data_IF_364298128720
#
_entry.id   IF_364298128720
#
_cell.length_a   1.000
_cell.length_b   1.000
_cell.length_c   1.000
_cell.angle_alpha   90.00
_cell.angle_beta   90.00
_cell.angle_gamma   90.00
#
_symmetry.space_group_name_H-M   'P 1'
#
loop_
_entity.id
_entity.type
_entity.pdbx_description
1 polymer ?
#
# COMPACT_ATOMS: atom_id res chain seq x y z
N UNK A 1 -84.63 -18.22 -37.26
CA UNK A 1 -84.15 -18.83 -36.34
C UNK A 1 -82.64 -18.84 -36.20
N UNK A 2 -81.60 -17.57 -35.87
CA UNK A 2 -80.34 -17.61 -35.22
C UNK A 2 -79.86 -18.17 -34.18
N UNK A 3 -78.89 -19.02 -34.57
CA UNK A 3 -77.33 -19.08 -33.58
C UNK A 3 -76.61 -19.98 -34.14
N UNK A 4 -75.65 -19.81 -34.53
CA UNK A 4 -74.10 -19.39 -34.39
C UNK A 4 -73.38 -20.84 -33.65
N UNK A 5 -72.39 -20.82 -35.02
CA UNK A 5 -71.08 -21.66 -34.87
C UNK A 5 -70.13 -21.26 -33.41
N UNK A 6 -69.83 -22.37 -32.44
CA UNK A 6 -69.39 -22.26 -31.26
C UNK A 6 -68.16 -22.21 -31.63
N UNK A 7 -67.40 -20.95 -31.31
CA UNK A 7 -66.20 -20.59 -30.97
C UNK A 7 -64.94 -21.69 -30.39
N UNK A 8 -64.71 -22.62 -31.00
CA UNK A 8 -63.32 -23.19 -29.57
C UNK A 8 -62.25 -22.34 -29.14
N UNK A 9 -62.61 -22.00 -28.20
CA UNK A 9 -61.31 -20.97 -27.86
C UNK A 9 -59.75 -22.15 -27.32
N UNK A 10 -58.71 -22.37 -27.57
CA UNK A 10 -57.72 -22.65 -27.07
C UNK A 10 -57.08 -21.55 -25.87
N UNK A 11 -57.08 -22.05 -24.42
CA UNK A 11 -56.45 -20.92 -23.71
C UNK A 11 -55.04 -21.24 -23.81
N UNK A 12 -54.14 -20.11 -24.24
CA UNK A 12 -52.81 -20.34 -24.15
C UNK A 12 -52.81 -19.63 -22.77
N UNK A 13 -52.40 -20.33 -21.79
CA UNK A 13 -51.50 -20.17 -20.29
C UNK A 13 -50.34 -19.14 -20.75
N UNK A 14 -50.34 -18.38 -20.56
CA UNK A 14 -49.20 -17.53 -20.74
C UNK A 14 -48.07 -17.28 -18.93
N UNK A 15 -47.33 -18.03 -18.79
CA UNK A 15 -46.68 -17.66 -18.18
C UNK A 15 -45.50 -16.99 -18.44
N UNK A 16 -45.73 -16.29 -17.57
CA UNK A 16 -45.19 -14.67 -17.54
C UNK A 16 -44.24 -15.15 -16.09
N UNK A 17 -42.98 -15.59 -15.77
CA UNK A 17 -42.00 -15.77 -15.44
C UNK A 17 -41.39 -14.42 -14.74
N UNK A 18 -42.20 -13.72 -13.71
CA UNK A 18 -41.39 -12.23 -13.32
C UNK A 18 -40.09 -12.69 -13.40
N UNK A 19 -39.45 -11.89 -13.96
CA UNK A 19 -37.59 -11.50 -13.90
C UNK A 19 -37.49 -11.23 -13.03
N UNK A 20 -36.52 -11.84 -11.60
CA UNK A 20 -36.13 -11.50 -10.54
C UNK A 20 -35.94 -9.34 -10.61
N UNK A 21 -36.20 -9.15 -10.28
CA UNK A 21 -36.32 -7.47 -9.90
C UNK A 21 -34.94 -7.15 -9.41
N UNK A 22 -34.13 -6.90 -10.42
CA UNK A 22 -33.09 -6.33 -10.69
C UNK A 22 -33.07 -4.92 -10.11
N UNK A 23 -32.95 -4.46 -8.72
CA UNK A 23 -33.38 -3.28 -7.67
C UNK A 23 -31.54 -2.53 -8.16
N UNK A 24 -31.30 -2.75 -9.33
CA UNK A 24 -30.08 -1.63 -10.38
C UNK A 24 -31.34 -0.34 -10.80
N UNK A 25 -31.25 0.57 -9.92
CA UNK A 25 -31.22 1.94 -9.98
C UNK A 25 -30.19 2.73 -11.04
N UNK A 26 -30.30 2.29 -12.31
CA UNK A 26 -29.26 3.38 -13.05
C UNK A 26 -29.83 4.74 -13.31
N UNK A 27 -29.40 5.29 -12.62
CA UNK A 27 -29.65 6.81 -12.21
C UNK A 27 -28.94 7.52 -13.42
N UNK A 28 -29.22 6.97 -14.39
CA UNK A 28 -29.06 7.39 -15.88
C UNK A 28 -29.56 9.21 -16.35
N UNK A 29 -30.35 9.91 -15.18
CA UNK A 29 -31.15 10.97 -15.72
C UNK A 29 -31.08 11.90 -14.47
N UNK A 30 -30.40 13.20 -14.76
CA UNK A 30 -30.68 14.56 -13.86
C UNK A 30 -30.65 14.53 -12.74
N UNK A 31 -29.99 14.82 -11.81
CA UNK A 31 -29.54 15.41 -10.78
C UNK A 31 -29.56 16.96 -11.44
N UNK A 32 -30.63 17.70 -11.54
CA UNK A 32 -30.40 18.77 -12.51
C UNK A 32 -29.07 19.80 -12.18
N UNK A 33 -28.84 20.82 -12.72
CA UNK A 33 -28.23 21.85 -12.87
C UNK A 33 -27.49 22.09 -11.17
N UNK A 34 -26.21 21.50 -10.89
CA UNK A 34 -25.49 21.56 -9.46
C UNK A 34 -26.43 20.06 -8.30
N UNK A 35 -26.50 19.30 -8.92
CA UNK A 35 -27.40 17.90 -8.04
C UNK A 35 -26.19 17.49 -7.18
N UNK A 36 -26.78 16.98 -6.26
CA UNK A 36 -26.40 16.47 -5.11
C UNK A 36 -26.44 14.82 -5.28
N UNK A 37 -25.97 13.60 -5.69
CA UNK A 37 -26.00 12.52 -5.31
C UNK A 37 -25.92 12.39 -3.60
N UNK A 38 -27.26 11.62 -2.77
CA UNK A 38 -26.65 11.51 -1.68
C UNK A 38 -26.88 10.15 -1.17
N UNK A 39 -26.72 9.08 -0.35
CA UNK A 39 -26.72 8.03 0.45
C UNK A 39 -27.13 8.58 1.93
N UNK A 40 -28.25 8.42 2.24
CA UNK A 40 -28.90 8.97 3.19
C UNK A 40 -30.10 8.16 3.81
N UNK A 41 -30.17 8.25 5.44
CA UNK A 41 -31.88 7.78 5.79
C UNK A 41 -32.39 9.48 6.98
N UNK A 42 -33.32 8.84 7.17
CA UNK A 42 -34.11 10.27 8.06
C UNK A 42 -33.18 11.48 8.77
N UNK A 43 -31.88 10.39 9.46
CA UNK A 43 -31.30 11.62 10.30
C UNK A 43 -29.82 11.93 9.65
N UNK A 44 -29.33 11.55 8.85
CA UNK A 44 -27.94 10.69 9.06
C UNK A 44 -27.84 10.80 7.16
N UNK A 45 -26.34 11.60 6.96
CA UNK A 45 -26.26 11.48 5.22
C UNK A 45 -24.50 10.46 5.51
N UNK A 46 -24.51 9.41 4.79
CA UNK A 46 -23.98 8.80 4.63
C UNK A 46 -22.56 8.97 3.44
N UNK A 47 -23.23 9.16 2.11
CA UNK A 47 -22.14 9.63 0.85
C UNK A 47 -22.53 10.54 0.24
N UNK A 48 -21.97 11.13 -0.31
CA UNK A 48 -22.47 12.47 -1.62
C UNK A 48 -21.60 12.38 -2.50
N UNK A 49 -22.27 12.47 -3.60
CA UNK A 49 -21.58 12.95 -4.86
C UNK A 49 -21.65 14.34 -5.53
N UNK A 50 -20.98 15.01 -5.63
CA UNK A 50 -21.27 16.52 -5.90
C UNK A 50 -20.78 16.74 -6.85
N UNK A 51 -21.64 16.71 -7.88
CA UNK A 51 -21.48 17.17 -9.48
C UNK A 51 -20.89 18.82 -10.25
N UNK A 52 -20.80 19.66 -9.25
CA UNK A 52 -19.90 20.86 -9.07
C UNK A 52 -18.25 20.73 -9.10
N UNK A 53 -17.97 19.45 -8.60
CA UNK A 53 -16.50 19.81 -8.22
C UNK A 53 -16.44 17.56 -8.19
N UNK A 54 -17.38 17.19 -8.57
CA UNK A 54 -17.04 15.42 -8.85
C UNK A 54 -16.59 15.11 -7.16
N UNK A 55 -16.62 15.54 -6.58
CA UNK A 55 -15.76 15.08 -5.41
C UNK A 55 -17.14 13.89 -4.50
N UNK A 56 -16.53 12.94 -4.47
CA UNK A 56 -17.40 11.61 -3.45
C UNK A 56 -16.68 12.13 -1.96
N UNK A 57 -17.95 12.29 -1.17
CA UNK A 57 -17.82 12.76 0.40
C UNK A 57 -18.17 11.23 0.77
N UNK A 58 -17.17 10.98 1.89
CA UNK A 58 -17.44 9.75 2.62
C UNK A 58 -17.61 10.45 4.45
N UNK A 59 -19.05 10.28 4.90
CA UNK A 59 -19.70 11.04 5.82
C UNK A 59 -19.48 10.23 6.90
N UNK A 60 -18.86 8.99 6.90
CA UNK A 60 -19.05 8.63 7.82
C UNK A 60 -17.74 7.44 7.73
N UNK A 61 -17.96 5.82 8.51
CA UNK A 61 -16.38 5.42 8.12
C UNK A 61 -16.48 4.72 6.62
N UNK A 62 -14.94 4.25 6.17
CA UNK A 62 -15.12 3.52 5.07
C UNK A 62 -14.02 2.71 5.34
N UNK A 63 -14.37 1.16 5.45
CA UNK A 63 -14.31 0.22 5.69
C UNK A 63 -13.77 -0.61 4.42
N UNK A 64 -12.19 -0.80 4.73
CA UNK A 64 -11.59 -1.95 3.58
C UNK A 64 -11.09 -3.01 4.47
N UNK A 65 -11.75 -4.07 3.51
CA UNK A 65 -11.66 -5.40 3.89
C UNK A 65 -10.31 -5.82 3.63
N UNK A 66 -9.42 -7.07 4.11
CA UNK A 66 -8.40 -7.69 4.16
C UNK A 66 -8.53 -8.06 2.67
N UNK A 67 -7.95 -8.31 1.34
CA UNK A 67 -7.68 -8.20 0.50
C UNK A 67 -6.68 -9.23 -0.30
N UNK A 68 -6.75 -10.38 -0.81
CA UNK A 68 -5.57 -11.13 -1.69
C UNK A 68 -5.62 -10.45 -3.10
N UNK A 69 -6.59 -9.62 -3.60
CA UNK A 69 -7.11 -9.57 -5.00
C UNK A 69 -6.28 -8.00 -5.30
N UNK A 70 -5.83 -8.01 -6.58
CA UNK A 70 -5.27 -6.93 -7.38
C UNK A 70 -5.90 -5.66 -7.74
N UNK A 71 -7.56 -6.07 -7.58
CA UNK A 71 -8.02 -5.11 -7.72
C UNK A 71 -9.49 -5.03 -7.24
N UNK A 72 -9.94 -5.64 -5.97
CA UNK A 72 -11.03 -5.71 -4.77
C UNK A 72 -10.03 -5.21 -3.96
N UNK A 73 -10.92 -3.63 -2.99
CA UNK A 73 -10.36 -3.97 -1.99
C UNK A 73 -9.11 -2.63 -2.05
N UNK A 74 -8.96 -1.96 -2.91
CA UNK A 74 -7.88 -1.24 -4.03
C UNK A 74 -7.98 0.20 -4.12
N UNK A 75 -7.83 1.11 -3.79
CA UNK A 75 -7.67 2.40 -4.40
C UNK A 75 -6.80 2.75 -5.35
N UNK A 76 -6.72 3.42 -6.55
CA UNK A 76 -5.96 3.44 -7.42
C UNK A 76 -5.94 4.85 -7.63
N UNK A 77 -4.59 5.18 -8.39
CA UNK A 77 -4.42 6.65 -8.68
C UNK A 77 -3.81 6.69 -9.78
N UNK A 78 -4.86 6.88 -11.12
CA UNK A 78 -4.75 6.67 -12.98
C UNK A 78 -4.33 4.85 -12.94
N UNK A 79 -3.19 4.51 -12.90
CA UNK A 79 -2.52 2.90 -13.23
C UNK A 79 -2.21 2.59 -11.74
N UNK A 80 -2.00 3.32 -11.62
CA UNK A 80 -0.98 3.02 -9.93
C UNK A 80 -2.09 2.38 -9.01
N UNK A 81 -1.55 1.43 -7.87
CA UNK A 81 -1.62 0.83 -7.00
C UNK A 81 -1.64 2.65 -5.94
N UNK A 82 -2.56 3.39 -5.00
CA UNK A 82 -2.47 4.60 -3.99
C UNK A 82 -2.72 4.09 -2.47
N UNK A 83 -3.88 2.94 -2.10
CA UNK A 83 -3.87 2.79 -0.98
C UNK A 83 -5.03 1.24 -0.82
N UNK A 84 -4.30 0.29 0.00
CA UNK A 84 -4.34 -1.00 -0.19
C UNK A 84 -3.99 -1.50 0.98
N UNK A 85 -4.33 -3.11 1.52
CA UNK A 85 -4.23 -3.96 2.50
C UNK A 85 -4.21 -5.09 2.38
N UNK A 86 -3.30 -5.43 1.23
CA UNK A 86 -2.97 -6.60 0.21
C UNK A 86 -2.04 -7.73 1.30
N UNK A 87 -3.16 -8.61 1.17
CA UNK A 87 -2.33 -10.01 2.51
C UNK A 87 -3.38 -9.84 4.02
N UNK A 88 -2.57 -10.07 4.78
CA UNK A 88 -3.05 -10.08 6.28
C UNK A 88 -2.71 -9.20 7.21
N UNK A 89 -2.94 -8.55 7.42
CA UNK A 89 -2.59 -7.13 8.62
C UNK A 89 -1.20 -6.25 7.60
N UNK A 90 -1.69 -6.12 6.34
CA UNK A 90 -0.46 -5.25 6.20
C UNK A 90 -1.66 -3.95 5.70
N UNK A 91 -0.79 -2.76 5.92
CA UNK A 91 -1.10 -1.49 4.94
C UNK A 91 -0.09 -0.57 4.21
N UNK A 92 -0.54 -0.05 2.96
CA UNK A 92 0.07 0.46 2.20
C UNK A 92 -0.77 1.71 1.47
N UNK A 93 -0.02 3.01 1.35
CA UNK A 93 -0.22 4.13 1.06
C UNK A 93 0.69 4.51 0.35
N UNK A 94 0.34 4.93 -1.39
CA UNK A 94 1.64 5.38 -1.92
C UNK A 94 1.34 4.93 -3.30
N UNK A 95 1.83 5.65 -4.19
CA UNK A 95 2.29 5.40 -5.62
C UNK A 95 2.90 3.89 -5.48
N UNK A 96 2.37 2.60 -6.00
CA UNK A 96 2.83 1.77 -6.10
C UNK A 96 3.77 0.64 -4.92
N UNK A 97 2.65 1.28 -3.74
CA UNK A 97 3.31 0.52 -2.49
C UNK A 97 2.82 -0.36 -2.29
N UNK A 98 3.66 -1.76 -1.62
CA UNK A 98 3.39 -3.01 -1.33
C UNK A 98 3.44 -3.51 -2.73
N UNK A 99 3.06 -5.21 -2.79
CA UNK A 99 3.44 -5.95 -3.47
C UNK A 99 2.39 -6.99 -3.19
N UNK A 100 1.09 -7.15 -4.69
CA UNK A 100 0.06 -8.10 -4.91
C UNK A 100 0.49 -9.34 -4.95
N UNK A 101 1.85 -9.72 -4.93
CA UNK A 101 2.07 -11.19 -4.86
C UNK A 101 2.69 -11.77 -3.36
N UNK A 102 3.07 -10.73 -2.27
CA UNK A 102 3.15 -11.36 -1.18
C UNK A 102 2.54 -12.22 0.05
N UNK A 103 3.46 -12.64 0.65
CA UNK A 103 2.31 -13.47 1.88
C UNK A 103 2.78 -13.03 3.28
N UNK A 104 3.65 -12.31 3.15
CA UNK A 104 3.73 -11.74 4.06
C UNK A 104 3.11 -10.79 5.01
N UNK A 105 3.23 -10.86 6.41
CA UNK A 105 2.10 -10.33 6.77
C UNK A 105 2.25 -9.26 8.01
N UNK A 106 1.57 -8.34 8.44
CA UNK A 106 1.72 -6.96 9.68
C UNK A 106 3.01 -5.73 9.06
N UNK A 107 2.81 -5.74 7.63
CA UNK A 107 4.15 -4.78 7.10
C UNK A 107 3.28 -3.96 6.96
N UNK A 108 3.86 -1.95 6.95
CA UNK A 108 3.53 -1.34 7.50
C UNK A 108 4.67 -0.23 5.98
N UNK A 109 3.74 -0.22 4.79
CA UNK A 109 4.67 0.59 3.88
C UNK A 109 3.73 2.09 3.07
N UNK A 110 4.22 3.77 3.51
CA UNK A 110 3.78 4.56 3.52
C UNK A 110 4.76 5.23 2.61
N UNK A 111 4.93 5.65 1.10
CA UNK A 111 5.66 6.04 0.71
C UNK A 111 5.46 5.53 -0.83
N UNK A 112 5.84 6.50 -1.81
CA UNK A 112 6.25 5.59 -3.42
C UNK A 112 7.22 4.70 -3.31
N UNK A 113 6.52 3.09 -4.02
CA UNK A 113 7.52 2.55 -4.14
C UNK A 113 8.07 1.88 -2.97
N UNK A 114 7.52 2.11 -1.61
CA UNK A 114 7.91 1.36 -0.31
C UNK A 114 7.42 -0.58 -0.55
N UNK A 115 8.71 -1.00 -0.04
CA UNK A 115 7.80 -2.63 0.06
C UNK A 115 7.39 -3.29 -1.66
N UNK A 116 8.25 -3.07 -2.57
CA UNK A 116 7.79 -3.00 -3.82
C UNK A 116 7.81 -4.47 -3.99
N UNK A 117 8.90 -5.11 -3.72
CA UNK A 117 9.98 -6.45 -3.48
C UNK A 117 9.60 -7.31 -2.84
N UNK A 118 8.95 -6.69 -1.52
CA UNK A 118 8.65 -7.91 -0.53
C UNK A 118 7.68 -8.67 -0.44
N UNK A 119 7.88 -10.20 -0.43
CA UNK A 119 7.35 -11.34 -0.87
C UNK A 119 6.53 -11.86 0.50
N UNK A 120 8.02 -12.40 1.11
CA UNK A 120 7.33 -13.43 2.69
C UNK A 120 7.75 -12.50 3.77
N UNK A 121 8.56 -11.41 4.09
CA UNK A 121 9.16 -10.41 4.82
C UNK A 121 8.00 -10.14 5.74
N UNK A 122 7.88 -10.53 6.85
CA UNK A 122 6.94 -9.59 8.35
C UNK A 122 6.75 -8.60 8.53
N UNK A 123 6.55 -7.55 9.49
CA UNK A 123 6.50 -6.95 10.38
C UNK A 123 7.66 -5.86 10.17
N UNK A 124 7.77 -5.25 8.60
CA UNK A 124 8.28 -4.42 8.61
C UNK A 124 7.62 -2.80 8.41
N UNK A 125 7.81 -2.16 8.67
CA UNK A 125 7.91 -0.51 8.64
C UNK A 125 9.07 -0.19 7.41
N UNK A 126 7.77 0.75 6.76
CA UNK A 126 8.46 1.31 5.53
C UNK A 126 8.06 2.78 5.35
N UNK A 127 8.64 4.04 5.74
CA UNK A 127 8.30 5.13 5.72
C UNK A 127 8.95 6.16 4.40
N UNK A 128 8.49 6.47 3.41
CA UNK A 128 9.79 6.95 2.69
C UNK A 128 10.06 6.71 1.12
N UNK A 129 9.97 7.42 0.49
CA UNK A 129 10.07 7.68 -1.40
C UNK A 129 11.18 6.50 -1.32
N UNK A 130 10.84 4.72 -1.98
CA UNK A 130 11.38 3.87 -1.93
C UNK A 130 12.23 3.07 -0.52
N UNK A 131 11.71 3.66 0.64
CA UNK A 131 12.35 2.81 1.56
C UNK A 131 11.91 1.02 1.94
N UNK A 132 13.15 0.32 2.08
CA UNK A 132 12.28 -1.14 1.84
C UNK A 132 11.95 -1.31 0.38
N UNK A 133 12.51 -0.77 -0.31
CA UNK A 133 11.78 -1.16 -2.09
C UNK A 133 12.30 -2.88 -2.56
N UNK A 134 13.24 -2.93 -2.42
CA UNK A 134 13.97 -4.10 -2.35
C UNK A 134 14.32 -5.38 -1.65
N UNK A 135 13.43 -4.85 -0.14
CA UNK A 135 13.23 -5.77 0.51
C UNK A 135 12.88 -7.28 0.29
N UNK A 136 13.41 -8.43 -0.37
CA UNK A 136 13.13 -9.69 -0.98
C UNK A 136 12.19 -10.55 0.32
N UNK A 137 12.88 -10.90 1.53
CA UNK A 137 12.21 -11.81 2.50
C UNK A 137 12.82 -11.45 3.77
N UNK A 138 13.32 -10.09 4.09
CA UNK A 138 13.60 -9.71 5.37
C UNK A 138 12.24 -9.31 6.20
N UNK A 139 12.57 -9.35 7.73
CA UNK A 139 11.48 -9.35 8.22
C UNK A 139 11.68 -8.40 9.60
N UNK A 140 10.94 -7.87 10.23
CA UNK A 140 11.56 -7.02 11.47
C UNK A 140 11.81 -5.82 11.49
N UNK A 141 12.36 -5.14 10.08
CA UNK A 141 13.07 -3.99 9.68
C UNK A 141 12.00 -2.50 9.89
N UNK A 142 12.77 -1.82 10.17
CA UNK A 142 12.10 -0.37 10.27
C UNK A 142 13.25 0.64 9.35
N UNK A 143 12.43 1.19 8.64
CA UNK A 143 12.97 2.03 7.39
C UNK A 143 12.23 3.29 7.23
N UNK A 144 13.08 4.31 7.90
CA UNK A 144 11.93 5.49 8.08
C UNK A 144 13.19 6.80 7.02
N UNK A 145 12.63 7.25 5.77
CA UNK A 145 13.57 8.06 4.98
C UNK A 145 13.33 7.48 3.37
N UNK A 146 13.76 9.07 2.48
CA UNK A 146 13.78 8.09 1.35
C UNK A 146 15.39 7.34 0.94
N UNK A 147 14.91 6.35 0.69
CA UNK A 147 16.04 5.17 0.44
C UNK A 147 16.60 4.32 1.41
N UNK A 148 15.74 4.87 2.41
CA UNK A 148 16.35 3.80 3.73
C UNK A 148 16.47 2.46 3.12
N UNK A 149 17.11 1.54 4.07
CA UNK A 149 17.14 0.01 3.71
C UNK A 149 16.61 -0.33 2.05
N UNK A 150 16.75 0.65 1.14
CA UNK A 150 16.53 -0.04 -0.26
C UNK A 150 16.70 -1.44 -0.27
N UNK A 151 17.80 -2.00 -0.23
CA UNK A 151 18.82 -2.96 -0.69
C UNK A 151 18.88 -4.17 0.36
N UNK A 152 17.50 -4.36 0.86
CA UNK A 152 18.13 -5.30 2.26
C UNK A 152 17.31 -6.75 1.47
N UNK A 153 17.96 -7.57 1.30
CA UNK A 153 17.49 -9.19 0.45
C UNK A 153 17.17 -9.46 1.59
N UNK A 154 17.81 -9.98 2.54
CA UNK A 154 17.43 -11.13 3.46
C UNK A 154 17.42 -10.84 4.70
N UNK A 155 18.12 -9.23 5.11
CA UNK A 155 18.42 -8.74 6.91
C UNK A 155 17.33 -8.97 7.27
N UNK A 156 17.34 -9.37 8.87
CA UNK A 156 16.62 -8.70 9.60
C UNK A 156 16.66 -7.89 10.64
N UNK A 157 15.87 -7.70 11.46
CA UNK A 157 16.19 -6.75 12.65
C UNK A 157 16.53 -5.40 12.18
N UNK A 158 16.96 -4.63 11.40
CA UNK A 158 17.51 -3.13 11.25
C UNK A 158 16.38 -2.18 11.30
N UNK A 159 17.26 -1.23 12.28
CA UNK A 159 16.67 -0.25 12.28
C UNK A 159 17.09 1.32 11.29
N UNK A 160 16.50 1.89 10.21
CA UNK A 160 17.27 2.76 9.27
C UNK A 160 16.66 4.02 9.34
N UNK A 161 16.85 5.29 10.29
CA UNK A 161 16.30 6.21 10.33
C UNK A 161 17.06 7.24 9.28
N UNK A 162 16.66 7.58 8.18
CA UNK A 162 17.58 8.93 7.63
C UNK A 162 17.78 8.24 6.39
N UNK A 163 18.07 9.66 5.38
CA UNK A 163 17.64 9.73 3.99
C UNK A 163 19.64 8.76 3.36
N UNK A 164 19.12 7.51 2.44
CA UNK A 164 20.55 6.48 2.80
C UNK A 164 20.86 6.01 3.49
N UNK A 165 19.78 6.19 4.35
CA UNK A 165 20.46 5.22 5.70
C UNK A 165 20.49 3.61 5.23
N UNK A 166 21.67 2.82 5.92
CA UNK A 166 21.64 1.07 5.71
C UNK A 166 21.20 0.83 3.94
N UNK A 167 21.45 2.34 3.15
CA UNK A 167 21.00 1.90 1.47
C UNK A 167 21.32 0.53 0.94
N UNK A 168 22.41 -0.05 0.97
CA UNK A 168 22.89 -1.85 0.73
C UNK A 168 22.96 -2.51 2.13
N UNK A 169 22.30 -3.49 2.42
CA UNK A 169 22.25 -4.19 3.31
C UNK A 169 21.70 -5.24 3.05
N UNK A 170 22.54 -6.18 2.23
CA UNK A 170 22.31 -7.15 1.17
C UNK A 170 21.86 -8.84 2.29
N UNK A 171 22.78 -8.77 3.52
CA UNK A 171 22.32 -9.87 4.58
C UNK A 171 22.37 -9.44 5.92
N UNK A 172 23.23 -8.31 6.32
CA UNK A 172 23.23 -7.83 7.63
C UNK A 172 22.08 -7.79 8.15
N UNK A 173 21.95 -8.22 9.43
CA UNK A 173 21.06 -7.83 10.59
C UNK A 173 21.10 -7.15 11.99
N UNK A 174 20.29 -6.91 12.58
CA UNK A 174 20.56 -6.61 13.47
C UNK A 174 20.99 -4.65 13.88
N UNK A 175 21.39 -4.95 12.98
CA UNK A 175 21.83 -3.24 12.73
C UNK A 175 21.07 -1.65 13.37
N UNK A 176 21.39 -0.79 13.69
CA UNK A 176 20.87 0.33 14.37
C UNK A 176 21.37 1.99 13.60
N UNK A 177 21.14 1.97 12.03
CA UNK A 177 21.25 3.62 11.77
C UNK A 177 20.55 4.51 11.70
N UNK A 178 21.00 5.58 12.21
CA UNK A 178 20.39 6.80 12.29
C UNK A 178 21.32 7.96 11.79
N UNK A 179 21.13 8.61 10.59
CA UNK A 179 21.47 9.78 9.89
C UNK A 179 21.47 9.33 8.28
N UNK A 180 21.55 10.39 7.79
CA UNK A 180 21.92 10.80 6.38
C UNK A 180 23.02 9.68 5.80
N UNK A 181 23.04 8.79 4.89
CA UNK A 181 24.11 7.78 4.67
C UNK A 181 24.97 7.44 5.85
N UNK A 182 24.29 7.08 7.08
CA UNK A 182 24.43 5.95 8.13
C UNK A 182 24.60 4.96 7.68
N UNK A 183 25.80 3.96 7.55
CA UNK A 183 25.87 2.40 6.91
C UNK A 183 25.52 2.37 5.88
N UNK A 184 25.60 3.66 4.96
CA UNK A 184 24.82 2.99 3.72
C UNK A 184 25.31 2.20 3.19
N UNK A 185 26.79 1.41 2.91
CA UNK A 185 27.69 -0.18 2.60
C UNK A 185 27.56 -0.56 3.27
N UNK A 186 26.20 -1.13 4.22
CA UNK A 186 26.43 -2.51 5.00
C UNK A 186 26.26 -3.86 4.52
N UNK A 187 27.24 -4.55 3.66
CA UNK A 187 26.60 -5.61 2.66
C UNK A 187 26.22 -7.00 3.47
N UNK A 188 27.21 -7.55 4.82
CA UNK A 188 27.14 -8.18 5.72
C UNK A 188 27.09 -7.87 7.07
N UNK A 189 27.60 -6.69 7.54
CA UNK A 189 28.03 -6.68 8.88
C UNK A 189 26.55 -6.91 9.64
N UNK A 190 26.83 -7.34 10.89
CA UNK A 190 25.38 -7.48 12.01
C UNK A 190 25.71 -6.73 13.30
N UNK A 191 24.79 -5.98 13.84
CA UNK A 191 24.51 -6.01 15.70
C UNK A 191 25.69 -5.05 15.68
N UNK A 192 25.60 -4.03 14.47
CA UNK A 192 26.13 -2.58 14.26
C UNK A 192 25.25 -1.37 14.70
N UNK A 193 25.90 -0.03 15.65
CA UNK A 193 25.30 1.12 15.51
C UNK A 193 25.74 2.00 15.22
N UNK A 194 25.32 3.33 14.53
CA UNK A 194 25.74 4.26 13.50
C UNK A 194 24.36 5.42 13.96
N UNK A 195 25.14 6.18 14.36
CA UNK A 195 24.48 7.61 14.56
C UNK A 195 25.37 8.55 14.28
N UNK A 196 24.72 9.15 13.07
CA UNK A 196 25.47 10.29 12.84
C UNK A 196 25.45 10.54 11.17
N UNK A 197 25.53 11.46 10.10
CA UNK A 197 25.59 11.81 8.70
C UNK A 197 27.11 10.99 8.45
N UNK A 198 26.98 10.26 7.78
CA UNK A 198 27.94 9.11 7.10
C UNK A 198 28.35 8.20 8.28
N UNK A 199 28.67 8.19 9.37
CA UNK A 199 28.76 6.96 10.33
C UNK A 199 28.56 6.17 9.79
N UNK A 200 29.79 5.17 10.07
CA UNK A 200 30.29 4.22 9.12
C UNK A 200 30.10 3.47 8.23
N UNK A 201 29.98 4.75 7.30
CA UNK A 201 29.48 4.58 5.59
C UNK A 201 29.52 3.00 4.71
N UNK A 202 31.38 2.82 4.99
CA UNK A 202 31.57 1.30 4.50
C UNK A 202 31.34 0.87 5.93
N UNK A 203 30.57 -0.93 5.93
CA UNK A 203 30.62 -1.66 7.17
C UNK A 203 30.69 -2.79 6.61
N UNK A 204 31.85 -3.76 6.40
CA UNK A 204 31.50 -5.11 6.56
C UNK A 204 31.88 -6.23 7.64
N UNK A 205 32.17 -5.14 8.82
CA UNK A 205 32.30 -5.95 10.28
C UNK A 205 31.12 -6.31 11.06
N UNK A 206 31.63 -6.66 12.27
CA UNK A 206 30.24 -6.70 13.33
C UNK A 206 30.38 -6.29 14.79
N UNK A 207 29.58 -6.17 15.21
CA UNK A 207 29.87 -5.16 16.82
C UNK A 207 30.44 -4.18 16.89
N UNK A 208 30.25 -3.15 15.65
CA UNK A 208 30.59 -2.04 15.72
C UNK A 208 30.22 -0.60 16.25
N UNK A 209 30.19 0.22 17.02
CA UNK A 209 29.75 1.49 17.44
C UNK A 209 30.56 2.38 16.71
N UNK A 210 29.80 3.26 16.62
CA UNK A 210 29.84 5.05 15.96
C UNK A 210 28.92 5.64 16.44
N UNK A 211 29.08 6.95 17.21
CA UNK A 211 28.45 7.94 17.36
C UNK A 211 29.30 9.05 17.07
N UNK A 212 28.17 10.04 16.17
CA UNK A 212 28.79 11.04 15.28
C UNK A 212 29.42 11.15 14.13
N UNK A 213 29.41 12.12 12.93
CA UNK A 213 29.80 12.35 11.44
C UNK A 213 30.99 11.95 11.65
N UNK A 214 31.00 10.99 9.96
CA UNK A 214 32.53 10.77 9.34
C UNK A 214 32.81 12.05 9.04
N UNK A 215 33.82 12.37 9.23
CA UNK A 215 35.14 13.63 8.96
C UNK A 215 35.04 13.77 7.25
N UNK A 216 34.49 14.64 6.94
CA UNK A 216 34.67 14.83 5.33
C UNK A 216 36.62 14.35 4.95
N UNK A 217 36.85 14.29 5.42
CA UNK A 217 38.71 14.10 5.01
C UNK A 217 38.60 12.41 4.82
N UNK A 218 37.98 11.53 5.76
CA UNK A 218 37.71 10.48 5.58
C UNK A 218 36.95 10.01 4.49
N UNK A 219 36.11 10.85 4.25
CA UNK A 219 35.08 10.41 2.99
C UNK A 219 35.85 10.48 1.97
N UNK A 220 37.03 11.09 1.15
CA UNK A 220 37.48 11.59 0.21
C UNK A 220 38.34 10.41 0.20
N UNK A 221 39.06 9.81 1.12
CA UNK A 221 39.37 8.56 1.12
C UNK A 221 39.12 7.31 0.91
N UNK A 222 37.67 7.14 0.84
CA UNK A 222 37.04 6.10 0.83
C UNK A 222 36.69 5.93 -0.68
N UNK A 223 36.45 6.64 -1.20
CA UNK A 223 35.49 6.98 -2.63
C UNK A 223 36.77 7.34 -4.11
N UNK A 224 37.78 7.14 -3.10
CA UNK A 224 38.91 7.06 -4.84
C UNK A 224 39.62 5.29 -4.51
#
# INVERSE_FOLDING_TARGET
MKKKLKHFIISVMLLIFSAASVYSQSITNTIGTNGLFSIKDADNTYLTLTQTTGQMNILRSLRLENTTSSTLGVMFKGADRFLHNYGVINTFLGVSSGNFTMTGTGNSGLGVNSLTSNTTGNNNTALGFSSLGYNATGSDNTAVGKYSLVFNSTGNENTAIGTQSLYYNNTGSKNTALGNDAMRNNSTGFQNTAIGYYSLFFNNGNYNTALDIMPAQQLQQELI
#
